data_IF_635978986792
#
_entry.id   IF_635978986792
#
_cell.length_a   1.000
_cell.length_b   1.000
_cell.length_c   1.000
_cell.angle_alpha   90.00
_cell.angle_beta   90.00
_cell.angle_gamma   90.00
#
_symmetry.space_group_name_H-M   'P 1'
#
loop_
_entity.id
_entity.type
_entity.pdbx_description
1 polymer ?
#
# COMPACT_ATOMS: atom_id res chain seq x y z
N UNK A 1 -26.04 57.86 -16.36
CA UNK A 1 -26.25 56.51 -16.90
C UNK A 1 -24.51 56.12 -17.33
N UNK A 2 -23.79 55.31 -17.23
CA UNK A 2 -23.88 53.91 -16.49
C UNK A 2 -22.66 53.47 -15.44
N UNK A 3 -23.56 53.02 -14.12
CA UNK A 3 -22.71 51.94 -13.53
C UNK A 3 -21.83 50.77 -14.04
N UNK A 4 -20.26 50.60 -14.26
CA UNK A 4 -20.31 48.74 -14.70
C UNK A 4 -18.78 49.14 -13.83
N UNK A 5 -19.15 47.84 -12.68
CA UNK A 5 -19.08 46.68 -11.68
C UNK A 5 -17.95 45.70 -11.60
N UNK A 6 -17.11 46.00 -11.32
CA UNK A 6 -15.53 44.87 -10.71
C UNK A 6 -16.44 43.48 -10.90
N UNK A 7 -15.42 42.88 -11.59
CA UNK A 7 -15.40 41.29 -11.78
C UNK A 7 -14.18 41.08 -11.11
N UNK A 8 -14.07 40.58 -9.61
CA UNK A 8 -13.01 40.39 -9.56
C UNK A 8 -13.16 38.53 -9.65
N UNK A 9 -13.02 38.17 -10.82
CA UNK A 9 -12.72 36.16 -10.44
C UNK A 9 -11.67 35.59 -9.93
N UNK A 10 -12.40 35.55 -8.62
CA UNK A 10 -11.68 34.34 -7.79
C UNK A 10 -11.73 33.02 -8.83
N UNK A 11 -10.40 32.82 -9.32
CA UNK A 11 -10.26 31.42 -9.74
C UNK A 11 -10.25 30.75 -8.25
N UNK A 12 -10.82 30.23 -7.75
CA UNK A 12 -10.66 28.81 -6.36
C UNK A 12 -10.25 27.20 -7.83
N UNK A 13 -8.65 27.23 -7.99
CA UNK A 13 -8.57 26.47 -8.37
C UNK A 13 -9.02 25.29 -7.62
N UNK A 14 -10.23 24.45 -7.22
CA UNK A 14 -10.46 23.47 -6.19
C UNK A 14 -9.15 22.61 -7.15
N UNK A 15 -7.56 22.36 -6.44
CA UNK A 15 -7.19 21.06 -6.46
C UNK A 15 -7.77 19.80 -5.98
N UNK A 16 -8.33 19.12 -7.03
CA UNK A 16 -9.01 17.72 -6.47
C UNK A 16 -8.21 17.34 -6.39
N UNK A 17 -7.61 17.36 -4.66
CA UNK A 17 -6.85 16.38 -3.81
C UNK A 17 -7.45 15.02 -4.57
N UNK A 18 -7.44 14.54 -5.61
CA UNK A 18 -7.46 13.30 -5.67
C UNK A 18 -6.77 12.16 -4.11
N UNK A 19 -7.93 11.97 -3.25
CA UNK A 19 -7.32 11.83 -2.02
C UNK A 19 -6.95 10.08 -2.14
N UNK A 20 -5.83 9.95 -1.68
CA UNK A 20 -5.28 9.22 -1.89
C UNK A 20 -5.05 8.18 -1.07
N UNK A 21 -5.73 6.86 -0.65
CA UNK A 21 -6.21 5.97 -0.33
C UNK A 21 -6.12 5.67 1.42
N UNK A 22 -4.54 5.38 1.84
CA UNK A 22 -4.27 6.18 3.44
C UNK A 22 -4.45 7.64 3.62
N UNK A 23 -5.39 7.69 4.96
CA UNK A 23 -5.89 9.00 5.59
C UNK A 23 -4.91 8.88 6.75
N UNK A 24 -5.11 7.88 7.64
CA UNK A 24 -4.45 7.35 8.97
C UNK A 24 -3.96 6.32 9.04
N UNK A 25 -3.14 6.03 10.19
CA UNK A 25 -2.27 4.86 10.31
C UNK A 25 -3.15 3.88 10.58
N UNK A 26 -3.06 3.00 9.40
CA UNK A 26 -3.40 1.80 9.92
C UNK A 26 -2.73 0.33 10.04
N UNK A 27 -2.99 -0.33 11.13
CA UNK A 27 -2.75 -2.03 11.41
C UNK A 27 -3.32 -3.20 11.60
N UNK A 28 -2.67 -4.27 10.96
CA UNK A 28 -3.15 -5.30 10.62
C UNK A 28 -3.92 -5.91 12.56
N UNK A 29 -4.83 -6.39 12.02
CA UNK A 29 -5.85 -6.68 13.46
C UNK A 29 -5.01 -7.75 14.21
N UNK A 30 -4.33 -7.53 15.56
CA UNK A 30 -3.52 -8.58 16.29
C UNK A 30 -2.67 -8.16 16.22
N UNK A 31 -1.73 -7.94 15.39
CA UNK A 31 -0.43 -7.31 14.62
C UNK A 31 0.20 -5.90 14.93
N UNK A 32 1.42 -6.08 14.78
CA UNK A 32 1.91 -4.14 14.99
C UNK A 32 2.58 -4.19 13.19
N UNK A 33 1.78 -4.56 12.25
CA UNK A 33 2.41 -4.89 10.97
C UNK A 33 0.98 -3.68 10.26
N UNK A 34 1.93 -2.27 10.72
CA UNK A 34 1.15 -0.94 9.75
C UNK A 34 1.39 -0.35 8.97
N UNK A 35 0.66 0.16 8.53
CA UNK A 35 1.11 1.28 7.51
C UNK A 35 0.84 2.43 7.94
N UNK A 36 1.93 3.61 8.16
CA UNK A 36 2.11 4.86 9.15
C UNK A 36 2.59 5.63 8.22
N UNK A 37 2.91 7.00 8.30
CA UNK A 37 3.80 8.28 8.20
C UNK A 37 5.38 8.05 8.91
N UNK A 38 6.06 7.77 7.91
CA UNK A 38 7.69 8.07 8.77
C UNK A 38 8.21 9.93 8.48
N UNK A 39 9.13 10.03 9.35
CA UNK A 39 9.49 11.49 9.67
C UNK A 39 9.79 12.90 8.43
N UNK A 40 9.44 12.07 7.11
CA UNK A 40 9.45 13.15 6.11
C UNK A 40 7.93 12.90 5.45
N UNK A 41 7.09 12.59 6.21
CA UNK A 41 5.30 12.46 5.81
C UNK A 41 5.36 11.14 4.86
N UNK A 42 5.79 10.23 4.41
CA UNK A 42 5.66 9.12 3.62
C UNK A 42 4.99 7.95 4.33
N UNK A 43 3.59 7.29 3.88
CA UNK A 43 3.22 6.43 3.95
C UNK A 43 4.23 5.34 4.17
N UNK A 44 4.72 4.25 4.56
CA UNK A 44 5.67 3.64 4.65
C UNK A 44 4.77 2.30 5.69
N UNK A 45 5.20 1.21 5.43
CA UNK A 45 4.62 -0.04 5.70
C UNK A 45 6.01 -0.40 6.99
N UNK A 46 5.20 -0.82 8.19
CA UNK A 46 6.55 -0.80 9.32
C UNK A 46 6.32 -2.44 9.71
N UNK A 47 6.68 -3.12 9.00
CA UNK A 47 6.82 -4.65 9.53
C UNK A 47 7.28 -4.98 11.42
N UNK A 48 6.87 -6.36 11.90
CA UNK A 48 7.02 -6.96 13.28
C UNK A 48 8.37 -7.43 12.84
N UNK A 49 9.75 -7.59 13.84
CA UNK A 49 10.22 -8.26 13.73
C UNK A 49 10.12 -9.61 13.87
N UNK A 50 10.38 -10.72 12.79
CA UNK A 50 10.27 -11.63 13.09
C UNK A 50 11.17 -12.89 14.04
N UNK A 51 10.60 -13.29 15.59
CA UNK A 51 11.46 -13.79 16.52
C UNK A 51 10.60 -15.05 16.40
N UNK A 52 11.29 -15.85 16.89
CA UNK A 52 11.24 -17.40 16.52
C UNK A 52 9.80 -17.94 17.70
N UNK A 53 8.78 -16.83 17.64
CA UNK A 53 7.43 -16.88 18.49
C UNK A 53 6.35 -15.79 17.73
N UNK A 54 6.92 -15.49 17.12
CA UNK A 54 5.89 -14.11 16.52
C UNK A 54 5.47 -13.87 15.34
N UNK A 55 5.83 -14.76 14.04
CA UNK A 55 5.36 -14.77 13.22
C UNK A 55 6.22 -15.81 12.08
N UNK A 56 5.73 -16.82 11.80
CA UNK A 56 5.91 -17.65 10.87
C UNK A 56 5.53 -17.36 9.65
N UNK A 57 6.70 -17.08 8.86
CA UNK A 57 6.88 -16.87 7.31
C UNK A 57 5.95 -17.88 6.22
N UNK A 58 4.47 -17.22 6.19
CA UNK A 58 3.08 -18.03 5.22
C UNK A 58 3.45 -18.83 4.29
N UNK A 59 4.33 -17.77 3.69
CA UNK A 59 4.68 -18.25 2.01
C UNK A 59 3.24 -17.74 0.99
N UNK A 60 3.72 -17.39 -0.54
CA UNK A 60 3.16 -16.83 -1.29
C UNK A 60 2.80 -18.36 -1.83
N UNK A 61 2.27 -19.56 -1.18
CA UNK A 61 2.47 -20.85 -1.67
C UNK A 61 0.86 -21.74 -1.02
N UNK A 62 0.51 -22.73 -1.99
CA UNK A 62 -0.09 -23.59 -1.22
C UNK A 62 -1.70 -22.45 -1.52
N UNK A 63 -2.40 -22.63 -0.21
CA UNK A 63 -3.68 -22.07 0.22
C UNK A 63 -3.02 -20.65 -0.37
N UNK A 64 -2.00 -19.61 -0.64
CA UNK A 64 -1.89 -18.42 -0.72
C UNK A 64 -1.28 -17.70 -2.20
N UNK A 65 -1.42 -19.11 -3.20
CA UNK A 65 -0.88 -19.27 -4.61
C UNK A 65 -1.56 -18.14 -5.28
N UNK A 66 -2.40 -17.43 -5.21
CA UNK A 66 -3.53 -16.48 -5.82
C UNK A 66 -2.26 -15.16 -5.43
N UNK A 67 -1.53 -15.05 -4.33
CA UNK A 67 -1.04 -13.97 -3.89
C UNK A 67 0.58 -13.87 -5.24
N UNK A 68 0.66 -14.98 -5.79
CA UNK A 68 2.72 -15.32 -6.11
C UNK A 68 2.24 -14.01 -7.14
N UNK A 69 1.91 -14.22 -8.05
CA UNK A 69 1.55 -13.25 -9.16
C UNK A 69 1.95 -11.92 -8.96
N UNK A 70 1.19 -10.88 -7.75
CA UNK A 70 1.24 -9.90 -7.04
C UNK A 70 2.62 -9.46 -6.90
N UNK A 71 3.03 -10.58 -5.65
CA UNK A 71 4.22 -10.80 -4.91
C UNK A 71 5.24 -10.50 -6.25
N UNK A 72 5.16 -11.31 -7.00
CA UNK A 72 6.35 -11.56 -7.93
C UNK A 72 6.80 -9.75 -8.80
N UNK A 73 5.56 -9.20 -9.05
CA UNK A 73 5.16 -8.14 -9.89
C UNK A 73 5.90 -7.06 -9.03
N UNK A 74 5.43 -7.50 -7.70
CA UNK A 74 6.24 -6.29 -6.25
C UNK A 74 7.67 -6.35 -6.27
N UNK A 75 8.28 -7.63 -6.45
CA UNK A 75 9.69 -8.14 -5.86
C UNK A 75 10.32 -7.39 -7.08
N UNK A 76 9.62 -6.92 -8.32
CA UNK A 76 10.30 -7.01 -9.69
C UNK A 76 10.07 -5.50 -9.99
N UNK A 77 9.73 -4.31 -9.44
CA UNK A 77 9.59 -2.64 -9.28
C UNK A 77 10.24 -1.95 -8.48
N UNK A 78 9.87 -0.70 -8.07
CA UNK A 78 10.33 0.07 -7.20
C UNK A 78 9.44 0.83 -5.99
N UNK A 79 8.70 0.46 -5.75
CA UNK A 79 7.97 0.94 -4.63
C UNK A 79 8.10 -0.22 -3.19
N UNK A 80 7.43 0.15 -2.56
CA UNK A 80 7.19 -0.28 -1.13
C UNK A 80 6.21 -0.36 -0.79
N UNK A 81 4.70 0.17 -1.59
CA UNK A 81 3.27 -0.35 -1.03
C UNK A 81 2.87 -0.08 -3.02
N UNK A 82 1.98 -1.08 -3.13
CA UNK A 82 2.02 -0.94 -4.59
C UNK A 82 0.69 -1.71 -4.64
N UNK A 83 -0.11 -1.41 -5.27
CA UNK A 83 -1.68 -1.98 -6.00
C UNK A 83 -1.51 -2.66 -7.13
N UNK A 84 -2.38 -3.99 -6.87
CA UNK A 84 -2.58 -5.32 -8.35
C UNK A 84 -3.73 -5.39 -8.79
N UNK A 85 -4.01 -5.58 -10.07
CA UNK A 85 -5.50 -6.53 -10.94
C UNK A 85 -5.13 -8.07 -10.02
N UNK A 86 -6.35 -8.23 -9.35
CA UNK A 86 -6.45 -9.43 -8.73
C UNK A 86 -6.46 -10.80 -9.99
N UNK A 87 -6.67 -10.23 -11.30
CA UNK A 87 -7.00 -11.22 -12.36
C UNK A 87 -5.39 -10.89 -12.92
N UNK A 88 -4.87 -9.97 -13.64
CA UNK A 88 -3.64 -10.19 -14.65
C UNK A 88 -2.71 -10.15 -13.67
N UNK A 89 -2.47 -9.57 -12.33
CA UNK A 89 -1.59 -9.18 -11.65
C UNK A 89 -0.60 -8.25 -12.20
N UNK A 90 -1.65 -7.28 -12.96
CA UNK A 90 -0.77 -5.94 -13.67
C UNK A 90 -0.92 -4.76 -12.28
N UNK A 91 0.03 -4.00 -12.59
CA UNK A 91 0.38 -2.96 -11.42
C UNK A 91 -0.51 -1.63 -12.14
N UNK A 92 -1.65 -1.37 -10.82
CA UNK A 92 -3.05 -0.60 -10.94
C UNK A 92 -2.02 0.94 -9.83
N UNK A 93 -1.53 1.02 -9.21
CA UNK A 93 -0.88 2.21 -8.59
C UNK A 93 -0.08 2.12 -7.74
N UNK A 94 0.48 2.92 -6.99
CA UNK A 94 1.32 3.27 -5.57
C UNK A 94 0.18 3.27 -4.19
N UNK A 95 1.16 4.38 -3.30
CA UNK A 95 0.00 4.03 -2.17
C UNK A 95 -0.79 5.31 -2.32
N UNK A 96 -0.79 6.21 -3.48
CA UNK A 96 -2.13 6.79 -3.57
C UNK A 96 -2.97 6.61 -4.64
N UNK A 97 -2.99 4.94 -4.70
CA UNK A 97 -4.27 4.59 -5.69
C UNK A 97 -5.47 4.82 -4.82
N UNK A 98 -6.80 4.93 -5.21
CA UNK A 98 -8.35 4.26 -5.06
C UNK A 98 -8.41 3.01 -5.05
N UNK A 99 -8.92 2.16 -3.81
CA UNK A 99 -9.77 0.96 -4.26
C UNK A 99 -10.84 1.44 -5.33
N UNK A 100 -11.31 1.01 -6.29
CA UNK A 100 -12.66 1.08 -6.73
C UNK A 100 -14.01 0.42 -5.71
N UNK A 101 -14.86 0.82 -5.43
CA UNK A 101 -16.04 -0.16 -4.37
C UNK A 101 -16.82 -1.06 -5.96
N UNK A 102 -16.30 -0.66 -6.89
CA UNK A 102 -16.58 -1.71 -7.89
C UNK A 102 -16.34 -3.12 -7.95
N UNK A 103 -17.17 -4.24 -8.56
CA UNK A 103 -16.84 -5.54 -8.58
C UNK A 103 -14.86 -5.88 -8.96
N UNK A 104 -14.28 -6.41 -8.29
CA UNK A 104 -13.11 -6.73 -8.58
C UNK A 104 -12.27 -6.84 -7.66
N UNK A 105 -10.93 -7.80 -7.71
CA UNK A 105 -10.44 -8.39 -6.76
C UNK A 105 -9.02 -7.45 -6.87
N UNK A 106 -8.61 -6.53 -5.99
CA UNK A 106 -7.41 -5.53 -5.97
C UNK A 106 -6.53 -6.11 -4.90
N UNK A 107 -5.29 -6.94 -5.08
CA UNK A 107 -4.29 -7.30 -4.20
C UNK A 107 -3.48 -5.70 -3.95
N UNK A 108 -2.52 -5.68 -2.75
CA UNK A 108 -1.44 -5.07 -2.38
C UNK A 108 -0.32 -5.60 -1.63
N UNK A 109 1.15 -5.33 -2.16
CA UNK A 109 1.99 -5.70 -1.54
C UNK A 109 2.77 -4.84 -0.97
N UNK A 110 3.14 -4.66 0.19
CA UNK A 110 4.26 -4.24 1.12
C UNK A 110 5.10 -4.70 1.49
N UNK A 111 6.13 -3.51 1.48
CA UNK A 111 7.41 -4.01 2.10
C UNK A 111 8.19 -3.14 2.84
N UNK A 112 9.34 -3.36 3.77
CA UNK A 112 9.90 -2.62 4.93
C UNK A 112 10.63 -3.88 5.45
N UNK A 113 12.08 -3.09 6.05
CA UNK A 113 12.73 -3.54 7.09
C UNK A 113 12.13 -3.43 8.34
N UNK A 114 12.25 -4.77 8.83
CA UNK A 114 11.60 -4.41 10.51
C UNK A 114 12.77 -4.40 11.10
N UNK A 115 12.32 -4.06 12.59
CA UNK A 115 13.54 -3.52 13.62
C UNK A 115 14.78 -4.33 13.42
N UNK A 116 14.46 -6.01 13.22
CA UNK A 116 16.08 -6.70 13.34
C UNK A 116 16.74 -6.99 12.02
N UNK A 117 16.18 -5.61 11.00
CA UNK A 117 16.64 -5.46 9.54
C UNK A 117 16.39 -6.01 8.73
N UNK A 118 15.55 -7.58 9.05
CA UNK A 118 15.14 -7.51 8.18
C UNK A 118 13.87 -7.51 7.07
N UNK A 119 14.44 -7.37 5.60
CA UNK A 119 13.47 -7.01 4.77
C UNK A 119 12.29 -8.18 4.43
N UNK A 120 11.00 -7.58 4.54
CA UNK A 120 9.76 -8.46 4.67
C UNK A 120 9.06 -7.85 3.41
N UNK A 121 8.16 -8.80 2.82
CA UNK A 121 6.87 -8.51 2.10
C UNK A 121 5.76 -8.92 2.73
N UNK A 122 4.75 -7.98 3.07
CA UNK A 122 3.12 -8.57 3.14
C UNK A 122 2.31 -8.28 1.69
N UNK A 123 1.49 -9.13 0.87
CA UNK A 123 0.64 -9.27 0.38
C UNK A 123 -0.56 -9.90 0.88
N UNK A 124 -1.52 -9.37 0.02
CA UNK A 124 -2.76 -10.01 0.59
C UNK A 124 -3.65 -9.01 -0.42
N UNK A 125 -5.06 -9.60 -0.50
CA UNK A 125 -6.54 -9.22 -0.86
C UNK A 125 -6.95 -7.73 -0.03
N UNK A 126 -7.39 -6.33 -0.64
CA UNK A 126 -7.69 -5.70 -0.07
C UNK A 126 -8.65 -5.50 0.34
N UNK A 127 -9.28 -5.34 1.22
CA UNK A 127 -10.43 -5.08 1.98
C UNK A 127 -11.35 -3.63 1.36
N UNK A 128 -10.27 -2.73 1.22
CA UNK A 128 -10.85 -1.20 0.98
C UNK A 128 -9.71 -0.38 1.10
N UNK A 129 -9.88 1.39 1.16
CA UNK A 129 -9.31 2.18 1.16
C UNK A 129 -9.28 2.38 2.81
N UNK A 130 -7.84 2.64 2.90
CA UNK A 130 -7.30 2.39 4.29
C UNK A 130 -7.06 1.66 4.90
N UNK A 131 -7.14 0.47 4.30
CA UNK A 131 -7.10 -0.94 5.16
C UNK A 131 -5.83 -1.73 4.89
N UNK A 132 -5.78 -2.47 5.57
CA UNK A 132 -4.54 -3.86 6.08
C UNK A 132 -4.97 -5.01 6.58
N UNK A 133 -6.00 -5.15 6.62
CA UNK A 133 -6.62 -6.53 7.23
C UNK A 133 -7.20 -7.39 6.34
N UNK A 134 -6.86 -7.21 5.41
CA UNK A 134 -7.24 -8.16 3.91
C UNK A 134 -6.55 -9.79 4.09
N UNK A 135 -7.47 -10.70 3.18
CA UNK A 135 -7.31 -11.39 3.40
C UNK A 135 -7.35 -12.43 2.05
N UNK A 136 -7.14 -13.32 1.32
CA UNK A 136 -5.93 -14.37 1.65
C UNK A 136 -4.75 -13.12 1.76
N UNK A 137 -3.81 -13.71 3.22
CA UNK A 137 -2.89 -12.92 3.24
C UNK A 137 -1.26 -13.75 2.75
N UNK A 138 -0.35 -13.62 2.63
CA UNK A 138 1.15 -13.98 2.08
C UNK A 138 2.33 -13.03 3.44
N UNK A 139 2.99 -13.57 4.25
CA UNK A 139 3.74 -12.86 4.38
C UNK A 139 5.73 -13.56 4.35
N UNK A 140 6.46 -12.85 2.85
CA UNK A 140 7.64 -13.85 3.06
C UNK A 140 9.18 -12.74 3.27
N UNK A 141 10.11 -13.30 3.52
CA UNK A 141 11.50 -12.65 3.93
C UNK A 141 11.63 -11.65 2.05
N UNK A 142 11.96 -10.61 1.99
CA UNK A 142 12.80 -10.08 0.96
C UNK A 142 11.28 -8.66 0.62
N UNK A 143 11.70 -7.94 -0.58
CA UNK A 143 11.04 -6.63 -1.26
C UNK A 143 11.78 -6.70 -2.09
N UNK A 144 11.33 -5.19 -3.12
CA UNK A 144 11.97 -5.03 -3.90
C UNK A 144 13.51 -4.06 -3.44
N UNK A 145 14.50 -4.34 -4.23
CA UNK A 145 16.05 -4.27 -4.20
C UNK A 145 16.21 -2.72 -3.41
N UNK A 146 15.73 -1.80 -4.18
CA UNK A 146 15.86 -0.68 -4.44
C UNK A 146 14.24 0.20 -4.35
N UNK A 147 13.80 1.24 -3.71
CA UNK A 147 12.53 1.47 -4.23
C UNK A 147 12.69 3.26 -3.97
N UNK A 148 11.42 3.70 -4.32
CA UNK A 148 12.09 5.17 -4.92
C UNK A 148 10.82 6.37 -4.36
N UNK A 149 9.82 5.71 -3.07
CA UNK A 149 8.93 6.35 -2.15
C UNK A 149 9.59 6.61 -1.05
N UNK A 150 10.98 6.19 -0.51
CA UNK A 150 11.47 6.95 0.56
C UNK A 150 11.27 6.13 2.08
N UNK A 151 10.96 4.91 1.78
CA UNK A 151 10.59 3.80 2.71
C UNK A 151 11.38 3.02 3.13
N UNK A 152 12.80 2.85 1.96
CA UNK A 152 13.68 2.28 2.64
C UNK A 152 14.96 3.12 2.22
#
# INVERSE_FOLDING_TARGET
MRFISLLSVLFLTFVQLSQGKFITAACRSGTRYCVQRNSQGTWCYSPEAISATTAAMTACQGDHVELQGALQSHLNQNLSIAYYNGVDNKWLGGVDYSVPTASGIVRMCLSNSAGDGMLQTLCFNVAGDNSVDGFPFCLVAGGPPVVSDGCY
#
